data_IF_479754447119
#
_entry.id   IF_479754447119
#
_cell.length_a   1.000
_cell.length_b   1.000
_cell.length_c   1.000
_cell.angle_alpha   90.00
_cell.angle_beta   90.00
_cell.angle_gamma   90.00
#
_symmetry.space_group_name_H-M   'P 1'
#
loop_
_entity.id
_entity.type
_entity.pdbx_description
1 polymer ?
#
# COMPACT_ATOMS: atom_id res chain seq x y z
N UNK A 1 -31.94 67.16 20.62
CA UNK A 1 -32.02 65.79 21.21
C UNK A 1 -31.50 64.46 20.96
N UNK A 2 -30.36 64.21 22.19
CA UNK A 2 -29.40 62.71 21.60
C UNK A 2 -29.63 61.53 21.16
N UNK A 3 -29.46 60.64 20.85
CA UNK A 3 -29.22 59.45 20.88
C UNK A 3 -30.04 58.46 19.45
N UNK A 4 -29.80 57.43 18.53
CA UNK A 4 -28.90 56.51 18.85
C UNK A 4 -28.09 56.02 17.63
N UNK A 5 -26.97 55.62 17.52
CA UNK A 5 -26.33 54.59 16.30
C UNK A 5 -26.47 53.63 16.28
N UNK A 6 -27.05 53.02 14.54
CA UNK A 6 -26.49 51.54 14.37
C UNK A 6 -25.66 51.36 12.97
N UNK A 7 -24.06 51.13 13.17
CA UNK A 7 -23.22 50.63 12.28
C UNK A 7 -23.94 49.73 11.61
N UNK A 8 -24.75 49.44 10.34
CA UNK A 8 -24.02 48.52 9.63
C UNK A 8 -22.94 48.30 8.93
N UNK A 9 -21.94 47.46 9.35
CA UNK A 9 -20.79 46.56 9.30
C UNK A 9 -21.05 44.90 8.83
N UNK A 10 -21.45 44.37 8.06
CA UNK A 10 -21.83 43.05 8.33
C UNK A 10 -21.30 41.95 6.86
N UNK A 11 -19.71 42.51 7.09
CA UNK A 11 -19.07 41.66 6.22
C UNK A 11 -19.37 40.05 7.01
N UNK A 12 -20.52 39.02 6.35
CA UNK A 12 -20.13 37.67 7.02
C UNK A 12 -19.63 37.39 5.92
N UNK A 13 -18.15 36.72 6.51
CA UNK A 13 -17.25 36.05 6.07
C UNK A 13 -17.89 34.59 5.28
N UNK A 14 -17.89 34.27 4.25
CA UNK A 14 -17.58 32.89 3.36
C UNK A 14 -17.15 31.95 4.29
N UNK A 15 -17.88 31.10 4.82
CA UNK A 15 -17.38 30.45 5.75
C UNK A 15 -18.26 28.68 4.77
N UNK A 16 -16.79 29.10 3.49
CA UNK A 16 -17.12 27.47 2.38
C UNK A 16 -15.95 26.65 3.60
N UNK A 17 -16.98 26.27 4.38
CA UNK A 17 -16.03 24.81 5.25
C UNK A 17 -16.80 23.85 3.63
N UNK A 18 -15.99 23.84 2.62
CA UNK A 18 -16.19 22.75 1.66
C UNK A 18 -15.66 21.06 2.25
N UNK A 19 -16.85 20.29 3.04
CA UNK A 19 -16.67 18.64 3.36
C UNK A 19 -15.45 18.41 2.25
N UNK A 20 -13.85 18.95 2.98
CA UNK A 20 -13.24 17.75 2.44
C UNK A 20 -13.26 16.10 3.39
N UNK A 21 -13.70 15.63 2.84
CA UNK A 21 -14.39 14.36 3.62
C UNK A 21 -12.76 13.97 3.83
N UNK A 22 -12.42 13.46 5.42
CA UNK A 22 -11.57 13.56 5.91
C UNK A 22 -10.74 11.94 5.91
N UNK A 23 -9.71 12.48 5.30
CA UNK A 23 -8.60 11.50 4.72
C UNK A 23 -8.79 10.12 5.82
N UNK A 24 -9.03 8.79 5.73
CA UNK A 24 -8.60 7.70 6.32
C UNK A 24 -7.61 7.39 5.80
N UNK A 25 -6.96 6.73 7.26
CA UNK A 25 -5.42 5.41 6.60
C UNK A 25 -5.88 4.41 7.10
N UNK A 26 -6.73 3.86 8.37
CA UNK A 26 -7.24 2.64 8.11
C UNK A 26 -8.72 2.71 8.73
N UNK A 27 -9.37 1.47 8.94
CA UNK A 27 -10.58 1.52 9.54
C UNK A 27 -10.64 1.08 10.48
N UNK A 28 -9.28 0.68 11.35
CA UNK A 28 -9.33 0.21 12.87
C UNK A 28 -9.11 1.88 13.32
N UNK A 29 -10.05 2.76 13.81
CA UNK A 29 -10.11 3.87 14.22
C UNK A 29 -9.07 4.12 15.41
N UNK A 30 -8.34 3.85 16.05
CA UNK A 30 -7.45 3.87 16.87
C UNK A 30 -5.53 4.06 16.09
N UNK A 31 -5.57 3.00 15.21
CA UNK A 31 -4.74 3.31 14.07
C UNK A 31 -5.08 4.48 13.37
N UNK A 32 -5.86 5.02 12.81
CA UNK A 32 -6.28 6.21 12.09
C UNK A 32 -6.28 7.43 13.02
N UNK A 33 -6.63 7.29 13.63
CA UNK A 33 -6.21 8.29 14.75
C UNK A 33 -4.73 8.49 14.96
N UNK A 34 -4.07 7.84 15.03
CA UNK A 34 -2.73 7.44 15.45
C UNK A 34 -1.63 8.04 14.66
N UNK A 35 -1.97 7.84 13.04
CA UNK A 35 -1.29 8.47 12.08
C UNK A 35 -1.87 9.53 12.23
N UNK A 36 -3.23 9.83 11.76
CA UNK A 36 -3.67 11.42 11.68
C UNK A 36 -2.62 12.19 12.30
N UNK A 37 -2.65 11.66 14.16
CA UNK A 37 -1.59 12.35 15.39
C UNK A 37 -0.57 12.90 14.71
N UNK A 38 0.34 12.19 13.90
CA UNK A 38 1.71 11.36 13.77
C UNK A 38 1.84 11.71 12.51
N UNK A 39 1.00 12.81 11.70
CA UNK A 39 1.28 12.37 10.00
C UNK A 39 2.49 13.14 9.81
N UNK A 40 3.12 14.14 10.59
CA UNK A 40 4.48 14.70 9.72
C UNK A 40 5.38 13.61 10.05
N UNK A 41 5.34 12.53 11.33
CA UNK A 41 6.43 11.76 11.91
C UNK A 41 6.24 10.94 10.61
N UNK A 42 5.44 10.09 10.50
CA UNK A 42 4.59 9.63 9.11
C UNK A 42 5.30 9.93 8.06
N UNK A 43 5.19 11.22 7.58
CA UNK A 43 5.69 11.70 6.39
C UNK A 43 7.41 11.83 6.45
N UNK A 44 7.84 11.55 7.39
CA UNK A 44 9.50 11.36 7.48
C UNK A 44 9.54 10.26 7.69
N UNK A 45 9.46 9.60 8.33
CA UNK A 45 9.95 7.98 8.61
C UNK A 45 10.53 7.47 7.07
N UNK A 46 11.58 6.71 7.81
CA UNK A 46 12.43 6.29 6.74
C UNK A 46 12.18 4.48 6.18
N UNK A 47 12.38 4.23 5.48
CA UNK A 47 11.83 2.19 5.52
C UNK A 47 12.24 1.54 6.37
N UNK A 48 13.73 1.95 7.04
CA UNK A 48 14.04 0.76 7.86
C UNK A 48 13.16 1.25 9.25
N UNK A 49 12.81 2.19 9.69
CA UNK A 49 11.61 2.95 10.51
C UNK A 49 10.30 2.08 10.65
N UNK A 50 9.88 2.14 9.41
CA UNK A 50 8.48 1.57 8.79
C UNK A 50 8.79 0.05 9.13
N UNK A 51 9.72 -0.48 8.80
CA UNK A 51 9.82 -2.21 8.60
C UNK A 51 9.74 -2.82 10.45
N UNK A 52 10.09 -1.88 11.49
CA UNK A 52 9.88 -2.04 12.64
C UNK A 52 8.31 -1.87 13.56
N UNK A 53 7.67 -1.08 12.39
CA UNK A 53 6.51 -0.72 12.99
C UNK A 53 5.37 -2.33 13.23
N UNK A 54 4.89 -2.13 13.96
CA UNK A 54 3.21 -3.49 14.11
C UNK A 54 2.67 -3.11 12.71
N UNK A 55 2.16 -4.81 11.83
CA UNK A 55 1.59 -4.43 10.95
C UNK A 55 0.49 -3.81 10.21
N UNK A 56 -0.35 -3.54 11.26
CA UNK A 56 -1.54 -2.78 11.10
C UNK A 56 -1.26 -1.34 11.39
N UNK A 57 -0.34 -0.97 11.72
CA UNK A 57 0.14 0.48 11.82
C UNK A 57 1.13 0.84 10.58
N UNK A 58 1.63 -0.20 10.35
CA UNK A 58 2.56 0.20 9.22
C UNK A 58 1.77 0.07 7.80
N UNK A 59 0.78 -0.75 7.66
CA UNK A 59 -0.07 -0.54 6.22
C UNK A 59 -0.46 1.34 6.14
N UNK A 60 -1.23 1.30 7.65
CA UNK A 60 -1.86 2.68 7.99
C UNK A 60 -0.70 4.18 7.24
N UNK A 61 0.15 3.59 8.12
CA UNK A 61 1.32 4.78 7.71
C UNK A 61 2.05 4.81 5.80
N UNK A 62 1.86 3.57 5.12
CA UNK A 62 2.13 3.44 4.12
C UNK A 62 0.91 4.26 3.29
N UNK A 63 0.23 4.28 3.98
CA UNK A 63 -1.50 4.54 3.09
C UNK A 63 -1.20 5.93 3.01
N UNK A 64 -0.86 6.75 4.51
CA UNK A 64 -1.09 8.43 4.92
C UNK A 64 0.52 8.88 3.72
N UNK A 65 1.26 8.00 3.18
CA UNK A 65 2.07 8.54 2.39
C UNK A 65 1.88 8.97 0.97
N UNK A 66 2.49 10.43 0.56
CA UNK A 66 2.22 10.95 -1.22
C UNK A 66 2.73 10.03 -1.88
N UNK A 67 2.39 9.82 -3.29
CA UNK A 67 3.08 9.52 -4.13
C UNK A 67 4.27 9.33 -4.55
N UNK A 68 5.10 10.35 -4.03
CA UNK A 68 6.91 10.46 -4.20
C UNK A 68 7.22 9.77 -3.45
N UNK A 69 6.33 9.65 -2.10
CA UNK A 69 7.08 8.52 -0.98
C UNK A 69 6.48 7.30 -0.97
N UNK A 70 5.34 6.86 -1.42
CA UNK A 70 5.22 4.96 -2.08
C UNK A 70 6.04 5.00 -3.18
N UNK A 71 6.60 5.57 -4.32
CA UNK A 71 7.26 5.81 -5.28
C UNK A 71 9.17 5.22 -4.59
N UNK A 72 9.23 5.90 -4.10
CA UNK A 72 10.78 6.17 -3.24
C UNK A 72 10.60 4.96 -2.25
N UNK A 73 9.54 4.39 -1.40
CA UNK A 73 9.35 3.25 -0.40
C UNK A 73 9.37 1.63 -1.26
N UNK A 74 9.11 1.97 -2.68
CA UNK A 74 9.04 0.62 -3.83
C UNK A 74 10.41 0.75 -3.90
N UNK A 75 10.64 1.58 -4.56
CA UNK A 75 12.38 1.88 -4.75
C UNK A 75 13.62 1.09 -4.16
N UNK A 76 13.26 1.58 -2.71
CA UNK A 76 13.96 1.34 -1.77
C UNK A 76 13.99 -0.33 -1.55
N UNK A 77 12.14 -1.01 -1.21
CA UNK A 77 12.25 -1.92 -0.93
C UNK A 77 13.00 -3.04 -2.11
N UNK A 78 13.41 -2.68 -3.75
CA UNK A 78 14.02 -3.43 -4.67
C UNK A 78 14.84 -3.25 -4.75
N UNK A 79 15.73 -2.11 -3.89
CA UNK A 79 16.97 -2.22 -4.00
C UNK A 79 17.47 -3.10 -2.45
N UNK A 80 16.96 -3.60 -1.63
CA UNK A 80 16.76 -3.88 -0.72
C UNK A 80 16.68 -5.80 -1.31
N UNK A 81 15.68 -6.04 -1.79
CA UNK A 81 15.55 -7.47 -2.27
C UNK A 81 16.55 -7.31 -3.67
N UNK A 82 17.23 -6.53 -4.57
CA UNK A 82 18.35 -7.04 -5.13
C UNK A 82 19.42 -7.11 -4.48
N UNK A 83 19.93 -6.78 -3.36
CA UNK A 83 20.48 -6.92 -2.31
C UNK A 83 21.15 -8.58 -2.10
N UNK A 84 20.02 -9.39 -2.67
CA UNK A 84 19.99 -10.65 -2.01
C UNK A 84 20.91 -11.73 -3.11
N UNK A 85 21.55 -12.72 -3.11
CA UNK A 85 21.82 -13.71 -3.88
C UNK A 85 21.18 -13.99 -5.00
N UNK A 86 20.88 -13.62 -6.09
CA UNK A 86 19.90 -13.54 -7.10
C UNK A 86 20.86 -14.17 -8.44
N UNK A 87 19.89 -15.11 -9.87
CA UNK A 87 20.79 -15.25 -10.67
C UNK A 87 20.70 -14.45 -11.18
N UNK A 88 21.18 -13.88 -12.68
CA UNK A 88 21.25 -13.23 -13.45
C UNK A 88 20.25 -12.78 -13.97
N UNK A 89 19.72 -13.54 -14.72
CA UNK A 89 17.49 -13.89 -14.76
C UNK A 89 16.72 -13.39 -13.85
N UNK A 90 17.02 -13.64 -12.52
CA UNK A 90 16.21 -12.76 -11.14
C UNK A 90 16.99 -11.53 -11.44
N UNK A 91 18.00 -11.19 -11.08
CA UNK A 91 18.47 -9.55 -10.87
C UNK A 91 17.52 -8.94 -12.07
N UNK A 92 17.92 -9.16 -13.28
CA UNK A 92 17.16 -8.44 -14.47
C UNK A 92 15.36 -8.29 -14.27
N UNK A 93 15.05 -9.65 -13.97
CA UNK A 93 13.75 -9.79 -13.65
C UNK A 93 13.33 -8.88 -12.87
N UNK A 94 13.93 -8.33 -11.27
CA UNK A 94 13.80 -7.79 -10.64
C UNK A 94 13.77 -6.12 -10.97
N UNK A 95 15.14 -5.74 -11.64
CA UNK A 95 15.08 -4.91 -12.14
C UNK A 95 14.11 -4.17 -13.35
N UNK A 96 13.46 -5.07 -13.61
CA UNK A 96 12.01 -4.59 -14.64
C UNK A 96 11.45 -4.29 -14.01
N UNK A 97 10.61 -4.87 -12.63
CA UNK A 97 9.52 -3.94 -11.98
C UNK A 97 10.45 -2.94 -11.18
N UNK A 98 11.15 -2.91 -10.86
CA UNK A 98 12.16 -1.56 -10.21
C UNK A 98 11.91 -0.29 -11.73
N UNK A 99 12.19 -0.59 -12.33
CA UNK A 99 12.46 0.29 -13.64
C UNK A 99 11.36 0.89 -14.00
N UNK A 100 10.03 0.10 -13.88
CA UNK A 100 8.50 0.01 -14.19
C UNK A 100 7.82 0.85 -13.24
N UNK A 101 8.80 0.75 -12.19
CA UNK A 101 8.00 1.25 -10.94
C UNK A 101 8.01 2.85 -11.05
N UNK A 102 9.74 3.38 -10.83
CA UNK A 102 10.48 4.56 -11.16
C UNK A 102 9.31 5.22 -12.75
N UNK A 103 9.40 4.72 -13.81
CA UNK A 103 9.27 5.09 -15.03
C UNK A 103 7.43 5.23 -15.17
N UNK A 104 6.81 4.80 -14.07
CA UNK A 104 5.36 5.50 -14.18
C UNK A 104 5.10 5.49 -12.79
N UNK A 105 5.31 6.75 -12.36
CA UNK A 105 4.86 7.21 -10.87
C UNK A 105 3.46 7.52 -10.66
N UNK A 106 2.41 7.50 -11.61
CA UNK A 106 1.11 7.65 -11.65
C UNK A 106 0.51 6.27 -11.17
N UNK A 107 1.28 5.54 -10.85
CA UNK A 107 0.19 4.46 -10.60
C UNK A 107 -0.10 4.46 -8.65
N UNK A 108 0.73 5.28 -8.29
CA UNK A 108 0.49 6.36 -7.15
C UNK A 108 -0.66 7.44 -6.43
N UNK A 109 -0.97 7.53 -7.91
CA UNK A 109 -1.99 8.58 -7.60
C UNK A 109 -3.38 7.91 -8.54
N UNK A 110 -4.28 7.51 -7.18
CA UNK A 110 -5.39 6.83 -7.58
C UNK A 110 -6.51 7.41 -8.76
N UNK A 111 -6.56 8.45 -8.41
CA UNK A 111 -7.26 9.61 -9.52
C UNK A 111 -6.82 9.31 -11.08
N UNK A 112 -5.50 8.53 -11.24
CA UNK A 112 -5.06 8.34 -12.58
C UNK A 112 -4.58 7.24 -12.72
N UNK A 113 -4.20 6.21 -12.22
CA UNK A 113 -4.43 4.86 -11.90
C UNK A 113 -5.68 4.24 -12.78
N UNK A 114 -6.98 4.79 -11.99
CA UNK A 114 -8.22 4.29 -12.16
C UNK A 114 -8.64 4.53 -13.27
N UNK A 115 -7.81 5.58 -14.33
CA UNK A 115 -8.59 6.10 -15.52
C UNK A 115 -8.31 4.29 -16.44
N UNK A 116 -9.12 3.80 -17.24
CA UNK A 116 -8.96 2.32 -17.91
C UNK A 116 -7.59 2.55 -18.65
N UNK A 117 -7.13 3.17 -19.49
CA UNK A 117 -5.68 3.04 -20.21
C UNK A 117 -4.09 3.14 -19.08
N UNK A 118 -4.93 3.70 -18.00
CA UNK A 118 -3.09 3.44 -17.43
C UNK A 118 -3.94 2.43 -15.59
N UNK A 119 -4.67 2.03 -15.80
CA UNK A 119 -5.19 0.95 -15.44
C UNK A 119 -4.73 -0.54 -16.01
N UNK A 120 -5.09 -0.69 -17.41
CA UNK A 120 -4.99 -1.71 -18.22
C UNK A 120 -3.32 -1.52 -18.38
N UNK A 121 -2.85 -0.73 -18.88
CA UNK A 121 -1.22 -0.93 -18.80
C UNK A 121 -0.60 -1.96 -17.63
N UNK A 122 -1.08 -1.11 -16.18
CA UNK A 122 -0.37 -1.44 -15.13
C UNK A 122 -0.66 -2.70 -14.83
N UNK A 123 -1.88 -3.48 -15.09
CA UNK A 123 -2.35 -4.71 -15.23
C UNK A 123 -1.69 -5.68 -15.69
N UNK A 124 -1.44 -4.81 -16.88
CA UNK A 124 -0.80 -5.88 -17.92
C UNK A 124 0.68 -6.51 -17.59
N UNK A 125 1.25 -5.18 -17.36
CA UNK A 125 2.39 -5.51 -16.98
C UNK A 125 3.17 -6.05 -15.97
N UNK A 126 1.80 -6.46 -14.44
CA UNK A 126 1.72 -7.00 -13.21
C UNK A 126 1.84 -8.32 -13.99
N UNK A 127 0.98 -8.61 -14.52
CA UNK A 127 0.77 -9.96 -15.16
C UNK A 127 1.72 -10.97 -15.90
N UNK A 128 1.86 -9.65 -16.90
CA UNK A 128 3.25 -10.19 -18.00
C UNK A 128 4.53 -10.67 -16.64
N UNK A 129 4.76 -10.07 -16.07
CA UNK A 129 5.91 -10.06 -15.28
C UNK A 129 5.25 -11.34 -14.07
N UNK A 130 5.00 -11.38 -13.40
CA UNK A 130 4.46 -12.50 -12.26
C UNK A 130 4.32 -13.98 -13.53
N UNK A 131 3.73 -14.54 -14.72
CA UNK A 131 3.49 -15.33 -15.48
C UNK A 131 5.75 -15.66 -15.71
N UNK A 132 6.23 -14.37 -16.37
CA UNK A 132 7.51 -14.91 -16.14
C UNK A 132 8.47 -15.10 -14.87
N UNK A 133 7.91 -14.55 -13.65
CA UNK A 133 7.94 -14.83 -12.78
C UNK A 133 7.79 -16.47 -12.25
N UNK A 134 7.10 -16.67 -12.54
CA UNK A 134 6.44 -18.34 -12.09
C UNK A 134 7.09 -19.64 -13.23
N UNK A 135 6.67 -19.12 -14.26
CA UNK A 135 6.49 -19.88 -15.32
C UNK A 135 8.28 -20.41 -16.14
N UNK A 136 9.14 -19.34 -16.36
CA UNK A 136 10.13 -18.97 -16.26
C UNK A 136 11.28 -19.56 -15.28
N UNK A 137 11.32 -18.53 -14.13
CA UNK A 137 12.45 -18.52 -13.30
C UNK A 137 11.84 -19.41 -12.04
N UNK A 138 10.35 -19.70 -12.01
CA UNK A 138 10.47 -20.99 -11.01
C UNK A 138 9.84 -20.43 -9.51
N UNK A 139 9.23 -18.92 -9.47
CA UNK A 139 9.64 -18.36 -8.41
C UNK A 139 8.04 -19.23 -7.79
N UNK A 140 7.80 -19.15 -6.47
CA UNK A 140 6.25 -19.48 -5.83
C UNK A 140 5.71 -18.28 -5.67
N UNK A 141 4.08 -18.45 -5.36
CA UNK A 141 3.25 -17.19 -4.73
C UNK A 141 3.79 -16.57 -4.15
N UNK A 142 4.46 -17.09 -2.74
CA UNK A 142 4.70 -16.41 -1.57
C UNK A 142 5.83 -15.74 -2.17
N UNK A 143 6.84 -16.02 -3.07
CA UNK A 143 8.19 -15.21 -3.59
C UNK A 143 7.58 -13.94 -4.48
N UNK A 144 6.86 -14.18 -5.04
CA UNK A 144 5.89 -13.13 -5.86
C UNK A 144 5.44 -12.24 -4.73
N UNK A 145 4.59 -12.87 -3.90
CA UNK A 145 3.98 -11.70 -3.35
C UNK A 145 4.77 -10.97 -2.00
N UNK A 146 5.86 -11.69 -1.51
CA UNK A 146 7.00 -10.96 -0.65
C UNK A 146 7.57 -9.78 -1.27
N UNK A 147 7.93 -10.29 -2.98
CA UNK A 147 8.46 -9.35 -3.56
C UNK A 147 7.89 -8.32 -4.12
N UNK A 148 6.74 -8.11 -4.45
CA UNK A 148 5.56 -7.14 -5.27
C UNK A 148 4.12 -7.12 -4.75
N UNK A 149 3.97 -7.91 -3.60
CA UNK A 149 2.73 -7.59 -2.60
C UNK A 149 2.85 -7.33 -0.77
N UNK A 150 4.20 -7.07 -0.95
CA UNK A 150 4.32 -6.84 0.63
C UNK A 150 5.83 -5.58 0.86
N UNK A 151 5.18 -4.56 1.74
CA UNK A 151 6.98 -3.77 1.94
C UNK A 151 7.54 -4.23 2.67
N UNK A 152 7.51 -5.08 3.14
CA UNK A 152 8.52 -5.76 4.14
C UNK A 152 9.74 -5.97 3.83
N UNK A 153 11.50 -6.34 4.21
CA UNK A 153 12.38 -6.61 3.93
C UNK A 153 12.40 -8.27 3.48
N UNK A 154 12.70 -8.62 2.68
CA UNK A 154 12.84 -10.40 2.46
C UNK A 154 13.82 -10.63 2.71
N UNK A 155 14.35 -11.70 3.59
CA UNK A 155 15.23 -12.02 4.32
C UNK A 155 15.83 -13.20 3.37
N UNK A 156 15.66 -14.01 2.02
CA UNK A 156 15.35 -15.03 1.70
C UNK A 156 15.19 -15.27 -0.10
N UNK A 157 15.23 -15.84 -0.69
CA UNK A 157 14.57 -16.16 -1.76
C UNK A 157 13.35 -17.35 -1.52
N UNK A 158 13.02 -17.83 -0.63
CA UNK A 158 11.46 -18.39 -0.59
C UNK A 158 10.63 -17.37 0.02
N UNK A 159 10.65 -16.57 0.01
CA UNK A 159 9.62 -15.06 0.60
C UNK A 159 9.22 -14.96 1.67
N UNK A 160 10.33 -15.45 2.87
CA UNK A 160 10.31 -15.68 4.30
C UNK A 160 10.75 -13.67 4.18
N UNK A 161 9.73 -13.05 5.12
CA UNK A 161 9.95 -11.51 5.55
C UNK A 161 10.10 -10.99 6.93
N UNK A 162 11.18 -9.87 7.22
CA UNK A 162 11.04 -9.73 8.69
C UNK A 162 9.89 -8.35 8.61
N UNK A 163 9.32 -8.45 9.84
CA UNK A 163 7.99 -7.96 10.25
C UNK A 163 8.15 -7.67 11.74
N UNK A 164 8.43 -5.94 12.31
CA UNK A 164 7.87 -5.58 13.10
C UNK A 164 9.61 -5.99 13.60
N UNK A 165 10.76 -6.57 13.46
CA UNK A 165 11.62 -6.28 14.22
C UNK A 165 11.80 -8.03 14.21
N UNK A 166 10.85 -8.83 13.88
CA UNK A 166 11.17 -10.51 13.97
C UNK A 166 11.02 -10.66 12.28
N UNK A 167 12.13 -12.16 12.78
CA UNK A 167 12.37 -13.33 11.94
C UNK A 167 11.38 -14.39 12.45
N UNK A 168 10.33 -14.19 10.85
CA UNK A 168 10.15 -15.54 10.78
C UNK A 168 8.16 -15.16 11.01
N UNK A 169 7.51 -14.53 9.63
CA UNK A 169 6.20 -14.73 9.42
C UNK A 169 6.24 -15.17 7.85
N UNK A 170 4.95 -16.04 7.57
CA UNK A 170 4.10 -16.16 6.33
C UNK A 170 3.29 -15.03 6.26
N UNK A 171 3.01 -14.48 5.17
CA UNK A 171 2.07 -13.31 4.99
C UNK A 171 0.76 -14.31 5.37
N UNK A 172 0.13 -14.58 6.07
CA UNK A 172 -1.01 -14.64 5.92
C UNK A 172 -1.44 -13.68 7.15
N UNK A 173 -2.57 -12.85 6.43
CA UNK A 173 -2.74 -11.23 6.87
C UNK A 173 -3.99 -11.49 8.08
N UNK A 174 -3.39 -11.98 8.74
CA UNK A 174 -4.79 -12.05 10.03
C UNK A 174 -4.50 -10.73 11.48
N UNK A 175 -5.35 -10.39 11.33
CA UNK A 175 -5.55 -9.93 12.95
C UNK A 175 -7.04 -8.69 12.75
N UNK A 176 -8.41 -9.18 13.35
CA UNK A 176 -9.37 -8.78 14.17
C UNK A 176 -10.08 -7.52 13.08
N UNK A 177 -11.01 -8.12 12.03
CA UNK A 177 -12.16 -7.59 11.29
C UNK A 177 -12.35 -5.91 12.09
N UNK A 178 -12.29 -5.08 11.45
CA UNK A 178 -13.26 -4.70 10.08
C UNK A 178 -12.37 -4.54 8.89
N UNK A 179 -11.66 -4.11 8.38
CA UNK A 179 -10.63 -3.57 7.43
C UNK A 179 -10.36 -4.65 6.37
N UNK A 180 -10.86 -4.41 5.29
CA UNK A 180 -10.53 -5.90 4.16
C UNK A 180 -9.02 -5.22 4.09
N UNK A 181 -8.16 -6.35 3.49
CA UNK A 181 -6.91 -6.75 3.67
C UNK A 181 -6.50 -7.46 2.62
N UNK A 182 -6.98 -7.84 1.46
CA UNK A 182 -6.77 -8.50 0.41
C UNK A 182 -7.67 -7.91 -0.67
N UNK A 183 -7.46 -8.21 -2.07
CA UNK A 183 -7.85 -7.80 -3.27
C UNK A 183 -8.26 -8.83 -4.18
N UNK A 184 -10.18 -8.96 -4.25
CA UNK A 184 -10.15 -9.91 -4.99
C UNK A 184 -9.52 -10.70 -6.47
N UNK A 185 -9.21 -9.31 -7.59
CA UNK A 185 -8.48 -9.33 -8.46
C UNK A 185 -7.34 -10.32 -8.56
N UNK A 186 -6.20 -9.41 -7.83
CA UNK A 186 -5.29 -10.28 -6.91
C UNK A 186 -4.78 -10.75 -5.82
N UNK A 187 -5.15 -11.76 -5.89
CA UNK A 187 -5.05 -12.81 -4.86
C UNK A 187 -3.49 -12.65 -3.91
N UNK A 188 -3.30 -12.36 -2.86
CA UNK A 188 -1.67 -12.76 -2.01
C UNK A 188 -1.76 -12.75 -0.53
N UNK A 189 -3.30 -13.88 -0.58
CA UNK A 189 -3.41 -14.33 0.75
C UNK A 189 -2.30 -15.32 0.85
N UNK A 190 -1.95 -16.28 2.09
CA UNK A 190 -0.98 -16.91 1.96
C UNK A 190 -1.60 -18.30 0.88
N UNK A 191 -0.82 -19.33 1.33
CA UNK A 191 -0.92 -20.74 0.48
C UNK A 191 -2.62 -21.02 0.57
N UNK A 192 -2.96 -21.31 2.10
CA UNK A 192 -3.71 -21.79 2.94
C UNK A 192 -5.21 -20.76 2.78
N UNK A 193 -5.36 -19.81 2.62
CA UNK A 193 -6.15 -18.79 2.08
C UNK A 193 -6.23 -18.12 1.06
N UNK A 194 -7.73 -18.13 0.67
CA UNK A 194 -8.15 -17.03 -0.15
C UNK A 194 -8.31 -15.75 0.24
N UNK A 195 -8.65 -14.95 -1.08
CA UNK A 195 -9.23 -13.55 -0.74
C UNK A 195 -10.66 -13.71 -0.65
N UNK A 196 -11.21 -13.72 -0.29
CA UNK A 196 -13.27 -13.85 0.28
C UNK A 196 -13.85 -12.39 0.55
N UNK A 197 -14.99 -12.53 -0.37
CA UNK A 197 -16.06 -11.54 -0.27
C UNK A 197 -17.08 -11.53 0.85
N UNK A 198 -16.05 -11.28 2.20
CA UNK A 198 -16.71 -11.19 3.35
C UNK A 198 -16.73 -9.88 3.72
N UNK A 199 -17.98 -9.14 4.26
CA UNK A 199 -18.25 -7.90 5.18
C UNK A 199 -16.56 -7.35 5.82
N UNK A 200 -16.16 -6.09 4.87
CA UNK A 200 -15.31 -5.52 5.01
C UNK A 200 -15.22 -3.94 4.99
N UNK A 201 -14.74 -3.55 5.41
CA UNK A 201 -14.68 -1.85 4.78
C UNK A 201 -13.21 -1.60 3.76
N UNK A 202 -14.17 -1.23 2.31
CA UNK A 202 -12.94 -1.28 1.51
C UNK A 202 -12.31 0.04 1.39
N UNK A 203 -10.90 0.03 1.02
CA UNK A 203 -10.15 0.88 1.29
C UNK A 203 -9.57 1.42 -0.36
N UNK A 204 -9.43 2.32 -0.73
CA UNK A 204 -8.86 2.71 -2.07
C UNK A 204 -7.75 2.15 -2.53
N UNK A 205 -6.97 2.08 -2.16
CA UNK A 205 -5.27 1.35 -1.92
C UNK A 205 -5.13 0.75 -0.69
N UNK A 206 -3.72 0.43 -0.85
CA UNK A 206 -2.97 -0.49 -0.14
C UNK A 206 -2.97 -2.21 0.00
N UNK A 207 -3.95 -2.71 -1.40
CA UNK A 207 -3.74 -3.84 -1.80
C UNK A 207 -3.04 -4.20 -2.96
N UNK A 208 -2.97 -5.49 -3.67
CA UNK A 208 -2.69 -6.09 -4.45
C UNK A 208 -1.13 -5.29 -4.91
N UNK A 209 -0.88 -5.36 -6.15
CA UNK A 209 0.39 -5.39 -6.77
C UNK A 209 1.00 -3.66 -6.15
N UNK A 210 2.23 -3.84 -5.68
CA UNK A 210 2.31 -2.65 -4.59
C UNK A 210 1.66 -1.74 -3.67
N UNK A 211 0.84 -2.43 -3.49
CA UNK A 211 -0.35 -1.44 -2.69
C UNK A 211 -0.96 -0.72 -3.31
N UNK A 212 -1.21 -0.44 -4.49
CA UNK A 212 -1.70 0.72 -5.17
C UNK A 212 -3.12 0.06 -5.48
N UNK A 213 -3.88 -0.88 -5.00
CA UNK A 213 -5.07 -1.32 -5.61
C UNK A 213 -6.03 -1.34 -3.98
N UNK A 214 -6.84 -0.96 -4.22
CA UNK A 214 -8.15 -1.28 -3.34
C UNK A 214 -8.04 -3.05 -2.67
N UNK A 215 -7.99 -2.80 -1.33
CA UNK A 215 -8.95 -3.75 -0.67
C UNK A 215 -10.30 -3.87 -0.64
N UNK A 216 -10.30 -5.24 -0.79
CA UNK A 216 -12.09 -5.31 -1.03
C UNK A 216 -12.73 -6.75 -0.54
N UNK A 217 -11.65 -7.56 0.18
CA UNK A 217 -12.10 -8.78 0.58
C UNK A 217 -11.40 -9.11 1.92
N UNK A 218 -11.25 -10.39 2.42
CA UNK A 218 -10.38 -10.78 3.92
C UNK A 218 -9.48 -12.00 3.34
N UNK A 219 -8.49 -12.36 4.18
CA UNK A 219 -7.65 -13.35 3.76
C UNK A 219 -8.29 -14.45 4.32
N UNK A 220 -9.37 -15.77 4.02
CA UNK A 220 -10.41 -16.69 4.73
C UNK A 220 -9.82 -17.76 4.42
N UNK A 221 -9.46 -18.88 5.39
CA UNK A 221 -9.38 -19.94 4.72
C UNK A 221 -10.79 -20.24 3.68
N UNK A 222 -10.47 -21.63 2.69
CA UNK A 222 -10.88 -21.99 1.36
C UNK A 222 -11.60 -22.91 2.01
#
# INVERSE_FOLDING_TARGET
MKKFYLFYGLIISLSMFSCAKEESYSCNKEVDAWVKEHLDEVRSMTRSEWNELDPAVSRACYIAFTPQQKARFWDLKMQQVLALEWTEAERTHIAELRSFIRSNPYIFEPEKLYSDELYDKFDRFMYEWNEKAQSELGWSKQLVGAIAASGYDIVNKTGTARIGGQTDFSPGWGNKIPDCNCNKNHDFCDGNTICTDDPCTESYHGCGWVWTQKCDGLCGMK
#
